data_IF_573906672014
#
_entry.id   IF_573906672014
#
_cell.length_a   1.000
_cell.length_b   1.000
_cell.length_c   1.000
_cell.angle_alpha   90.00
_cell.angle_beta   90.00
_cell.angle_gamma   90.00
#
_symmetry.space_group_name_H-M   'P 1'
#
loop_
_entity.id
_entity.type
_entity.pdbx_description
1 polymer ?
#
# COMPACT_ATOMS: atom_id res chain seq x y z
N UNK A 1 15.83 0.36 1.15
CA UNK A 1 15.50 -0.53 0.49
C UNK A 1 13.81 -0.84 1.91
N UNK A 2 13.55 0.09 2.70
CA UNK A 2 12.42 -0.29 3.96
C UNK A 2 11.42 -0.57 3.20
N UNK A 3 10.95 0.45 2.22
CA UNK A 3 9.64 0.38 1.95
C UNK A 3 9.21 -0.80 0.96
N UNK A 4 10.04 -1.61 0.18
CA UNK A 4 10.00 -2.64 -0.47
C UNK A 4 9.57 -3.82 0.69
N UNK A 5 10.59 -3.98 1.38
CA UNK A 5 10.71 -5.08 2.47
C UNK A 5 9.05 -4.97 3.50
N UNK A 6 8.81 -3.50 3.55
CA UNK A 6 7.66 -3.19 4.54
C UNK A 6 6.37 -3.98 3.97
N UNK A 7 6.48 -3.24 2.52
CA UNK A 7 5.14 -3.52 1.53
C UNK A 7 5.29 -5.31 1.26
N UNK A 8 5.92 -5.88 1.43
CA UNK A 8 6.54 -7.49 1.11
C UNK A 8 6.03 -7.89 2.27
N UNK A 9 6.28 -7.86 3.52
CA UNK A 9 5.87 -8.54 4.66
C UNK A 9 4.26 -8.40 4.64
N UNK A 10 3.79 -6.89 4.83
CA UNK A 10 2.55 -6.58 4.48
C UNK A 10 1.91 -7.64 3.45
N UNK A 11 1.94 -7.35 1.75
CA UNK A 11 1.58 -8.84 1.40
C UNK A 11 1.42 -10.37 1.64
N UNK A 12 2.64 -10.60 2.78
CA UNK A 12 2.52 -11.99 2.83
C UNK A 12 1.74 -12.26 3.83
N UNK A 13 1.16 -10.89 5.15
CA UNK A 13 -0.02 -10.98 6.19
C UNK A 13 -1.48 -10.71 5.42
N UNK A 14 -1.40 -9.98 4.80
CA UNK A 14 -3.13 -9.92 3.91
C UNK A 14 -3.16 -10.32 2.84
N UNK A 15 -2.64 -10.96 1.83
CA UNK A 15 -2.99 -12.17 1.08
C UNK A 15 -3.28 -12.89 1.34
N UNK A 16 -4.41 -13.30 1.95
CA UNK A 16 -5.24 -14.50 2.26
C UNK A 16 -6.09 -14.88 0.95
N UNK A 17 -5.71 -14.49 0.03
CA UNK A 17 -6.14 -15.77 -1.54
C UNK A 17 -6.73 -14.59 -2.32
N UNK A 18 -7.44 -13.49 -2.25
CA UNK A 18 -8.28 -12.87 -3.63
C UNK A 18 -8.19 -11.64 -3.33
N UNK A 19 -8.06 -11.08 -2.34
CA UNK A 19 -8.99 -9.39 -2.18
C UNK A 19 -7.89 -8.32 -1.49
N UNK A 20 -7.15 -7.14 -1.96
CA UNK A 20 -6.70 -6.15 -1.14
C UNK A 20 -7.82 -5.66 -0.36
N UNK A 21 -7.53 -5.28 1.08
CA UNK A 21 -8.71 -5.29 1.84
C UNK A 21 -7.65 -2.95 2.14
N UNK A 22 -8.68 -2.78 2.61
CA UNK A 22 -8.61 -1.27 3.37
C UNK A 22 -7.34 -0.95 4.35
N UNK A 23 -7.51 -1.85 5.07
CA UNK A 23 -6.71 -2.15 6.03
C UNK A 23 -5.17 -2.66 5.68
N UNK A 24 -5.17 -3.13 4.26
CA UNK A 24 -4.10 -2.81 3.90
C UNK A 24 -3.02 -1.60 3.39
N UNK A 25 -4.23 -1.11 2.91
CA UNK A 25 -3.78 0.50 2.53
C UNK A 25 -3.57 1.47 3.61
N UNK A 26 -3.80 1.57 4.74
CA UNK A 26 -3.35 2.39 6.37
C UNK A 26 -2.17 1.49 6.92
N UNK A 27 -1.78 0.40 6.46
CA UNK A 27 -0.72 -0.33 6.52
C UNK A 27 0.57 -0.06 5.84
N UNK A 28 0.20 0.55 4.89
CA UNK A 28 1.22 0.58 3.73
C UNK A 28 1.57 1.89 3.68
N UNK A 29 0.24 3.20 4.05
CA UNK A 29 0.51 4.53 4.34
C UNK A 29 1.44 4.39 5.61
N UNK A 30 1.17 4.04 6.31
CA UNK A 30 1.99 4.25 8.00
C UNK A 30 3.59 3.78 7.79
N UNK A 31 3.85 2.43 7.08
CA UNK A 31 5.14 2.45 6.10
C UNK A 31 5.97 3.19 5.29
N UNK A 32 5.29 3.88 5.02
CA UNK A 32 5.77 4.97 3.97
C UNK A 32 5.62 6.59 4.54
N UNK A 33 5.07 6.66 5.47
CA UNK A 33 5.58 7.96 6.65
C UNK A 33 6.41 7.21 7.35
N UNK A 34 6.58 6.01 8.01
CA UNK A 34 7.71 5.95 8.79
C UNK A 34 9.06 5.46 7.93
N UNK A 35 9.42 5.31 6.77
CA UNK A 35 10.30 5.52 6.11
C UNK A 35 10.52 6.46 5.62
N UNK A 36 9.53 7.49 5.08
CA UNK A 36 10.26 9.04 4.81
C UNK A 36 9.09 10.13 5.11
N UNK A 37 9.63 10.75 6.09
CA UNK A 37 8.29 11.49 7.38
C UNK A 37 8.66 12.79 6.39
N UNK A 38 9.24 13.01 5.20
CA UNK A 38 9.09 14.20 4.12
C UNK A 38 7.90 14.18 3.36
N UNK A 39 7.62 13.10 2.72
CA UNK A 39 5.90 12.88 2.12
C UNK A 39 4.71 12.87 2.92
N UNK A 40 5.25 12.40 4.66
CA UNK A 40 3.92 12.76 5.30
C UNK A 40 3.70 13.98 5.51
N UNK A 41 4.64 15.16 4.79
CA UNK A 41 4.49 16.47 5.66
C UNK A 41 4.11 17.24 4.32
N UNK A 42 4.08 16.41 2.98
CA UNK A 42 4.10 16.82 1.47
C UNK A 42 2.48 16.90 1.07
N UNK A 43 1.77 15.78 2.33
CA UNK A 43 0.15 15.49 1.63
C UNK A 43 -0.44 16.30 2.74
N UNK A 44 0.18 17.06 3.60
CA UNK A 44 -0.94 17.65 4.78
C UNK A 44 -2.06 18.43 4.52
N UNK A 45 -1.65 18.83 3.30
CA UNK A 45 -3.26 19.76 2.52
C UNK A 45 -3.61 18.68 1.63
N UNK A 46 -4.01 17.33 1.41
CA UNK A 46 -4.53 16.50 1.02
C UNK A 46 -5.15 15.92 2.07
N UNK A 47 -5.18 15.96 3.24
CA UNK A 47 -5.50 15.03 3.40
C UNK A 47 -5.49 13.36 4.16
N UNK A 48 -5.28 12.90 3.28
CA UNK A 48 -4.88 11.40 3.32
C UNK A 48 -3.88 11.28 1.90
N UNK A 49 -3.15 10.10 2.31
CA UNK A 49 -1.99 9.59 1.43
C UNK A 49 -2.96 9.17 0.08
N UNK A 50 -3.32 9.45 -1.23
CA UNK A 50 -3.35 8.91 -2.65
C UNK A 50 -2.37 6.88 -2.65
N UNK A 51 -3.11 6.20 -2.29
CA UNK A 51 -2.46 5.06 -2.26
C UNK A 51 -3.27 4.25 -3.38
N UNK A 52 -2.83 3.52 -4.42
CA UNK A 52 -3.95 2.30 -5.48
C UNK A 52 -2.55 0.92 -4.68
N UNK A 53 -3.21 -0.26 -4.47
CA UNK A 53 -2.81 -1.23 -4.30
C UNK A 53 -3.26 -2.28 -5.27
N UNK A 54 -2.86 -2.71 -6.40
CA UNK A 54 -3.34 -3.69 -7.55
C UNK A 54 -2.89 -4.73 -7.34
N UNK A 55 -3.51 -6.01 -7.06
CA UNK A 55 -3.34 -7.13 -7.13
C UNK A 55 -2.85 -8.03 -8.65
N UNK A 56 -1.77 -8.42 -8.83
CA UNK A 56 -1.54 -9.32 -10.42
C UNK A 56 -1.46 -10.24 -9.86
N UNK A 57 -1.43 -11.08 -11.45
CA UNK A 57 -1.55 -12.93 -10.88
C UNK A 57 0.14 -13.16 -11.92
N UNK A 58 0.36 -14.45 -11.77
CA UNK A 58 1.73 -15.21 -12.07
C UNK A 58 1.80 -14.94 -13.74
N UNK A 59 0.92 -14.27 -14.63
CA UNK A 59 1.33 -13.65 -15.37
C UNK A 59 1.44 -11.89 -15.45
N UNK A 60 1.39 -11.31 -14.60
CA UNK A 60 1.17 -9.95 -14.26
C UNK A 60 0.16 -8.81 -14.56
N UNK A 61 -0.86 -10.43 -14.94
CA UNK A 61 -2.31 -9.18 -15.18
C UNK A 61 -2.95 -8.98 -13.90
N UNK A 62 -3.55 -7.54 -13.65
CA UNK A 62 -4.31 -6.96 -12.59
C UNK A 62 -5.56 -7.50 -12.43
N UNK A 63 -5.57 -8.53 -11.16
CA UNK A 63 -6.60 -9.39 -10.69
C UNK A 63 -7.82 -8.90 -9.67
N UNK A 64 -6.94 -7.70 -9.13
CA UNK A 64 -8.35 -6.81 -8.54
C UNK A 64 -7.35 -5.30 -8.15
N UNK A 65 -7.95 -4.28 -7.66
CA UNK A 65 -7.82 -2.88 -7.33
C UNK A 65 -8.42 -2.55 -6.27
N UNK A 66 -7.93 -1.70 -5.19
CA UNK A 66 -8.36 -0.97 -3.66
C UNK A 66 -7.55 -0.08 -4.50
N UNK A 67 -8.23 1.32 -4.39
CA UNK A 67 -7.59 2.90 -4.14
C UNK A 67 -8.26 3.57 -3.71
N UNK A 68 -7.79 4.78 -2.68
CA UNK A 68 -7.96 5.60 -1.59
C UNK A 68 -7.65 6.85 -2.47
N UNK A 69 -8.30 7.70 -2.77
CA UNK A 69 -7.43 9.14 -2.82
C UNK A 69 -8.09 10.37 -1.74
#
# INVERSE_FOLDING_TARGET
MAMNEAVLAMAKECVDGTRPREAMLNRVEAAIRRCDPCLSRSIHAVGRMPIAVVLVDGEGEGVDRVARG
#
